data_IF_629261395923
#
_entry.id   IF_629261395923
#
_cell.length_a   1.000
_cell.length_b   1.000
_cell.length_c   1.000
_cell.angle_alpha   90.00
_cell.angle_beta   90.00
_cell.angle_gamma   90.00
#
_symmetry.space_group_name_H-M   'P 1'
#
loop_
_entity.id
_entity.type
_entity.pdbx_description
1 polymer ?
#
# COMPACT_ATOMS: atom_id res chain seq x y z
N UNK A 1 -1.51 -20.11 30.15
CA UNK A 1 -2.98 -19.98 29.93
C UNK A 1 -3.44 -19.05 30.89
N UNK A 2 -4.12 -17.89 31.06
CA UNK A 2 -4.60 -17.02 31.93
C UNK A 2 -5.40 -17.56 32.38
N UNK A 3 -5.31 -18.15 33.71
CA UNK A 3 -6.92 -18.82 34.56
C UNK A 3 -7.93 -17.56 35.10
N UNK A 4 -8.61 -16.89 34.30
CA UNK A 4 -9.71 -16.12 34.42
C UNK A 4 -10.77 -16.56 35.45
N UNK A 5 -10.90 -15.50 36.66
CA UNK A 5 -11.85 -15.72 37.55
C UNK A 5 -13.05 -15.43 37.46
N UNK A 6 -13.24 -14.81 36.51
CA UNK A 6 -15.15 -14.70 36.58
C UNK A 6 -15.00 -13.87 34.75
N UNK A 7 -16.59 -13.89 34.36
CA UNK A 7 -16.53 -13.64 32.99
C UNK A 7 -15.79 -12.34 32.39
N UNK A 8 -16.23 -11.36 33.40
CA UNK A 8 -15.66 -9.83 33.60
C UNK A 8 -14.67 -9.90 32.87
N UNK A 9 -13.53 -10.91 33.41
CA UNK A 9 -12.16 -10.40 32.95
C UNK A 9 -11.76 -10.88 31.23
N UNK A 10 -12.64 -12.00 30.83
CA UNK A 10 -12.28 -12.26 30.02
C UNK A 10 -13.40 -11.60 28.98
N UNK A 11 -14.10 -10.94 29.13
CA UNK A 11 -14.98 -9.63 28.56
C UNK A 11 -13.71 -8.49 28.08
N UNK A 12 -13.34 -8.03 29.19
CA UNK A 12 -12.15 -6.87 29.27
C UNK A 12 -11.12 -7.19 28.07
N UNK A 13 -10.41 -8.77 28.48
CA UNK A 13 -9.23 -9.26 27.47
C UNK A 13 -9.55 -9.01 26.27
N UNK A 14 -11.16 -9.72 26.05
CA UNK A 14 -11.49 -9.67 24.60
C UNK A 14 -11.99 -7.81 23.70
N UNK A 15 -12.06 -7.48 24.56
CA UNK A 15 -12.16 -5.91 24.36
C UNK A 15 -10.82 -5.26 23.91
N UNK A 16 -9.84 -6.25 24.92
CA UNK A 16 -9.06 -4.85 24.80
C UNK A 16 -7.71 -5.56 23.63
N UNK A 17 -8.13 -7.08 23.52
CA UNK A 17 -7.57 -7.69 22.17
C UNK A 17 -8.39 -6.80 20.75
N UNK A 18 -9.20 -6.65 21.15
CA UNK A 18 -9.97 -6.06 19.90
C UNK A 18 -9.73 -4.52 19.42
N UNK A 19 -9.61 -4.30 20.47
CA UNK A 19 -8.51 -2.82 20.47
C UNK A 19 -7.24 -2.43 19.69
N UNK A 20 -6.77 -3.69 20.19
CA UNK A 20 -5.19 -4.14 19.74
C UNK A 20 -5.38 -4.28 18.18
N UNK A 21 -6.06 -5.09 17.96
CA UNK A 21 -6.58 -5.41 16.69
C UNK A 21 -7.17 -4.47 15.10
N UNK A 22 -7.79 -3.63 16.00
CA UNK A 22 -8.13 -1.67 15.05
C UNK A 22 -6.92 -1.63 15.09
N UNK A 23 -6.13 -0.90 16.21
CA UNK A 23 -5.06 0.21 16.30
C UNK A 23 -3.95 -0.35 15.51
N UNK A 24 -3.89 -2.35 14.65
CA UNK A 24 -3.13 -2.86 13.88
C UNK A 24 -3.47 -2.57 12.80
N UNK A 25 -4.71 -2.76 12.64
CA UNK A 25 -5.54 -2.30 11.16
C UNK A 25 -4.90 -0.62 10.53
N UNK A 26 -5.27 0.23 11.34
CA UNK A 26 -5.26 1.35 11.37
C UNK A 26 -3.58 1.49 11.24
N UNK A 27 -2.47 1.26 11.63
CA UNK A 27 -0.92 1.12 11.31
C UNK A 27 -0.89 0.11 10.15
N UNK A 28 -1.62 -0.63 9.74
CA UNK A 28 -0.82 -1.31 8.56
C UNK A 28 -2.02 -0.40 7.45
N UNK A 29 -2.93 0.05 7.57
CA UNK A 29 -2.84 1.13 6.28
C UNK A 29 -2.16 2.61 6.02
N UNK A 30 -1.58 2.56 7.56
CA UNK A 30 -0.58 3.86 7.45
C UNK A 30 0.66 3.12 6.82
N UNK A 31 1.13 2.56 7.11
CA UNK A 31 2.36 1.69 6.23
C UNK A 31 1.90 1.39 4.92
N UNK A 32 0.87 1.13 4.49
CA UNK A 32 0.41 0.90 3.01
C UNK A 32 0.60 1.64 2.51
N UNK A 33 0.16 2.78 2.78
CA UNK A 33 -0.23 4.51 2.42
C UNK A 33 1.40 4.98 2.22
N UNK A 34 2.00 4.61 3.05
CA UNK A 34 3.41 5.53 3.06
C UNK A 34 4.77 4.44 1.40
N UNK A 35 3.91 3.01 2.01
CA UNK A 35 4.91 2.29 0.62
C UNK A 35 4.08 3.04 -0.56
N UNK A 36 2.81 3.15 -0.85
CA UNK A 36 2.03 4.01 -1.98
C UNK A 36 2.79 4.54 -2.25
N UNK A 37 2.99 5.76 -1.68
CA UNK A 37 3.34 7.08 -1.39
C UNK A 37 4.94 7.29 -1.93
N UNK A 38 5.66 6.18 -1.26
CA UNK A 38 7.14 6.15 -2.01
C UNK A 38 7.50 5.06 -3.27
N UNK A 39 6.15 5.04 -3.62
CA UNK A 39 6.22 3.87 -5.23
C UNK A 39 5.85 4.84 -6.49
N UNK A 40 5.22 6.38 -5.80
CA UNK A 40 4.19 7.29 -6.76
C UNK A 40 5.40 7.94 -7.59
N UNK A 41 6.57 8.39 -7.06
CA UNK A 41 7.31 8.49 -7.80
C UNK A 41 8.02 7.55 -9.12
N UNK A 42 8.15 6.39 -8.58
CA UNK A 42 8.45 5.58 -9.92
C UNK A 42 7.38 5.00 -10.68
N UNK A 43 6.32 4.89 -9.86
CA UNK A 43 5.19 4.63 -10.97
C UNK A 43 4.97 5.93 -12.22
N UNK A 44 4.69 6.79 -12.04
CA UNK A 44 5.21 8.29 -12.58
C UNK A 44 5.74 8.01 -13.46
N UNK A 45 7.85 8.03 -13.38
CA UNK A 45 8.61 7.85 -14.15
C UNK A 45 8.22 6.60 -15.14
N UNK A 46 7.87 5.14 -14.51
CA UNK A 46 7.72 4.12 -15.42
C UNK A 46 6.85 4.56 -16.46
N UNK A 47 5.33 5.67 -16.30
CA UNK A 47 4.51 6.14 -16.84
C UNK A 47 4.85 7.00 -17.99
N UNK A 48 5.72 7.83 -17.51
CA UNK A 48 5.99 9.14 -18.79
C UNK A 48 7.36 8.42 -19.78
N UNK A 49 8.34 7.18 -18.92
CA UNK A 49 9.35 6.76 -19.86
C UNK A 49 8.60 6.17 -21.31
N UNK A 50 7.36 5.07 -20.42
CA UNK A 50 6.31 4.33 -21.63
C UNK A 50 5.71 5.40 -22.58
N UNK A 51 5.31 6.84 -22.25
CA UNK A 51 5.02 7.31 -23.35
C UNK A 51 5.99 7.81 -23.98
N UNK A 52 7.27 8.57 -23.78
CA UNK A 52 8.18 8.91 -24.08
C UNK A 52 8.74 7.89 -25.13
N UNK A 53 8.95 6.61 -25.01
CA UNK A 53 9.46 5.54 -25.72
C UNK A 53 8.24 5.25 -26.98
N UNK A 54 7.05 5.34 -26.81
CA UNK A 54 6.06 5.17 -27.85
C UNK A 54 6.44 6.44 -28.48
N UNK A 55 6.22 7.21 -28.23
CA UNK A 55 6.19 8.65 -29.15
C UNK A 55 7.46 8.77 -30.04
N UNK A 56 8.84 8.71 -29.17
CA UNK A 56 10.00 8.46 -29.82
C UNK A 56 10.61 7.63 -30.60
N UNK A 57 9.44 6.15 -30.94
CA UNK A 57 9.29 4.88 -32.11
C UNK A 57 8.71 5.26 -32.72
N UNK A 58 7.34 5.94 -32.25
CA UNK A 58 6.93 6.70 -33.74
C UNK A 58 7.62 7.58 -34.31
N UNK A 59 7.92 8.20 -34.16
CA UNK A 59 9.21 9.28 -34.94
C UNK A 59 9.96 8.63 -35.49
N UNK A 60 10.89 7.96 -34.74
CA UNK A 60 11.75 6.94 -35.95
C UNK A 60 11.26 6.05 -37.01
N UNK A 61 10.60 5.57 -36.97
CA UNK A 61 9.57 4.94 -38.02
C UNK A 61 9.28 5.81 -38.90
N UNK A 62 8.62 7.54 -38.25
CA UNK A 62 8.29 8.49 -39.48
C UNK A 62 9.50 8.55 -40.07
N UNK A 63 10.65 8.57 -39.45
CA UNK A 63 12.19 8.78 -40.43
C UNK A 63 12.17 7.92 -40.94
N UNK A 64 12.44 6.97 -40.63
CA UNK A 64 12.55 5.35 -41.77
C UNK A 64 11.92 5.15 -42.45
N UNK A 65 10.80 5.42 -42.40
CA UNK A 65 9.55 5.39 -43.68
C UNK A 65 9.25 6.65 -44.75
N UNK A 66 9.90 7.80 -44.45
CA UNK A 66 9.93 9.33 -44.95
C UNK A 66 11.43 9.31 -45.59
#
# INVERSE_FOLDING_TARGET
MKNYQNFEEIDRDLKKLSLERKIALEELKIVKSDFEESLRPLSMLQSVFKFASKYGVLLLVKKIFK
#
